data_IF_719196429179
#
_entry.id   IF_719196429179
#
_cell.length_a   1.000
_cell.length_b   1.000
_cell.length_c   1.000
_cell.angle_alpha   90.00
_cell.angle_beta   90.00
_cell.angle_gamma   90.00
#
_symmetry.space_group_name_H-M   'P 1'
#
loop_
_entity.id
_entity.type
_entity.pdbx_description
1 polymer ?
#
# COMPACT_ATOMS: atom_id res chain seq x y z
N UNK A 1 21.06 -8.55 5.07
CA UNK A 1 19.97 -10.16 4.03
C UNK A 1 18.67 -8.55 4.68
N UNK A 2 18.50 -7.29 3.95
CA UNK A 2 17.64 -6.78 4.16
C UNK A 2 16.00 -7.44 3.82
N UNK A 3 15.31 -8.03 5.35
CA UNK A 3 14.03 -8.41 4.94
C UNK A 3 13.03 -8.13 4.12
N UNK A 4 12.74 -9.10 2.69
CA UNK A 4 11.88 -8.76 1.86
C UNK A 4 10.61 -8.13 2.46
N UNK A 5 10.03 -6.76 1.73
CA UNK A 5 9.07 -6.30 2.35
C UNK A 5 7.27 -7.11 2.42
N UNK A 6 7.79 -8.55 1.32
CA UNK A 6 6.62 -8.92 1.73
C UNK A 6 6.69 -10.13 3.44
N UNK A 7 7.82 -10.40 4.05
CA UNK A 7 7.82 -10.83 4.64
C UNK A 7 7.59 -10.16 5.64
N UNK A 8 7.72 -9.05 6.03
CA UNK A 8 7.15 -7.51 7.14
C UNK A 8 6.29 -7.47 6.97
N UNK A 9 5.03 -7.61 5.62
CA UNK A 9 3.78 -8.04 5.36
C UNK A 9 3.00 -8.66 6.26
N UNK A 10 3.62 -9.88 5.48
CA UNK A 10 3.05 -10.98 6.08
C UNK A 10 2.97 -11.48 7.54
N UNK A 11 3.54 -10.71 8.40
CA UNK A 11 4.26 -10.43 10.32
C UNK A 11 2.67 -9.73 10.33
N UNK A 12 2.49 -8.80 9.69
CA UNK A 12 1.47 -7.59 10.34
C UNK A 12 0.00 -8.26 10.70
N UNK A 13 -0.54 -7.79 11.83
CA UNK A 13 -1.75 -7.93 12.34
C UNK A 13 -2.75 -7.02 11.05
N UNK A 14 -4.01 -7.32 11.02
CA UNK A 14 -5.40 -6.92 10.10
C UNK A 14 -5.22 -5.27 10.73
N UNK A 15 -5.04 -4.46 12.21
CA UNK A 15 -4.76 -3.14 12.46
C UNK A 15 -3.84 -2.65 11.81
N UNK A 16 -2.50 -3.39 11.87
CA UNK A 16 -0.61 -2.73 11.28
C UNK A 16 -0.98 -2.66 9.91
N UNK A 17 -1.88 -3.75 9.25
CA UNK A 17 -1.42 -3.49 7.50
C UNK A 17 -2.59 -2.88 6.90
N UNK A 18 -4.05 -2.40 8.48
CA UNK A 18 -4.67 -1.44 7.59
C UNK A 18 -3.68 0.25 7.56
N UNK A 19 -3.05 0.22 9.01
CA UNK A 19 -2.25 1.40 9.68
C UNK A 19 -1.76 1.43 8.19
N UNK A 20 -0.83 0.59 8.01
CA UNK A 20 -0.03 0.77 6.39
C UNK A 20 -0.55 1.27 5.16
N UNK A 21 -1.94 1.10 5.33
CA UNK A 21 -2.35 1.07 3.34
C UNK A 21 -2.42 2.47 3.36
N UNK A 22 -3.17 2.70 4.92
CA UNK A 22 -4.13 4.41 5.13
C UNK A 22 -2.44 5.35 5.20
N UNK A 23 -1.67 4.77 5.71
CA UNK A 23 -0.05 5.88 5.87
C UNK A 23 0.23 5.82 4.36
N UNK A 24 0.31 4.95 3.55
CA UNK A 24 1.11 4.88 2.11
C UNK A 24 -0.66 5.83 1.21
N UNK A 25 -1.18 5.31 1.15
CA UNK A 25 -2.41 6.46 0.67
C UNK A 25 -1.96 8.23 0.91
N UNK A 26 -2.07 8.34 2.67
CA UNK A 26 -1.63 9.72 2.59
C UNK A 26 -0.26 10.26 2.32
N UNK A 27 0.84 9.69 1.45
CA UNK A 27 1.90 9.53 1.21
C UNK A 27 2.33 9.74 -0.05
N UNK A 28 1.30 9.37 -1.11
CA UNK A 28 1.84 8.50 -2.22
C UNK A 28 0.39 9.29 -2.93
N UNK A 29 -0.59 9.22 -2.10
CA UNK A 29 -2.28 9.55 -2.72
C UNK A 29 -1.85 10.95 -3.76
N UNK A 30 -1.13 11.93 -3.47
CA UNK A 30 -0.71 12.92 -3.80
C UNK A 30 -0.12 13.30 -4.97
N UNK A 31 1.10 11.94 -5.57
CA UNK A 31 1.85 11.97 -6.58
C UNK A 31 1.11 11.78 -7.87
N UNK A 32 1.70 12.35 -8.83
CA UNK A 32 0.91 11.82 -10.17
C UNK A 32 0.70 10.05 -10.73
N UNK A 33 -0.49 9.56 -11.26
CA UNK A 33 -1.10 8.37 -11.16
C UNK A 33 0.17 7.35 -11.26
N UNK A 34 1.06 7.36 -12.26
CA UNK A 34 2.31 6.37 -12.76
C UNK A 34 2.64 6.51 -11.79
N UNK A 35 3.04 7.47 -10.81
CA UNK A 35 3.57 6.75 -9.77
C UNK A 35 2.78 5.90 -8.74
N UNK A 36 1.96 6.20 -8.39
CA UNK A 36 0.86 5.45 -8.08
C UNK A 36 0.62 4.41 -8.10
N UNK A 37 0.72 4.19 -9.27
CA UNK A 37 0.71 2.49 -9.96
C UNK A 37 2.07 1.84 -9.81
N UNK A 38 3.57 2.62 -10.25
CA UNK A 38 4.45 1.79 -10.01
C UNK A 38 4.40 1.82 -8.34
N UNK A 39 4.42 1.92 -7.32
CA UNK A 39 4.05 2.16 -6.38
C UNK A 39 3.06 0.82 -5.65
N UNK A 40 1.87 0.34 -6.30
CA UNK A 40 1.03 -0.84 -6.15
C UNK A 40 1.84 -1.87 -6.95
N UNK A 41 2.43 -1.51 -8.04
CA UNK A 41 2.91 -2.71 -8.84
C UNK A 41 4.28 -3.31 -7.69
N UNK A 42 4.96 -2.44 -7.49
CA UNK A 42 5.85 -2.79 -6.57
C UNK A 42 5.34 -3.84 -5.08
N UNK A 43 4.75 -3.03 -4.53
CA UNK A 43 3.69 -4.07 -3.24
C UNK A 43 3.05 -5.10 -3.65
N UNK A 44 2.68 -5.60 -4.93
CA UNK A 44 2.23 -6.39 -5.48
C UNK A 44 2.98 -7.18 -5.93
N UNK A 45 3.94 -7.06 -6.12
CA UNK A 45 5.61 -8.03 -6.39
C UNK A 45 6.53 -8.43 -5.13
N UNK A 46 6.14 -8.26 -4.01
CA UNK A 46 6.41 -8.01 -2.72
C UNK A 46 5.27 -8.99 -1.71
N UNK A 47 4.00 -8.48 -2.40
CA UNK A 47 2.60 -9.94 -1.91
C UNK A 47 1.26 -9.24 -2.76
N UNK A 48 0.70 -9.76 -3.49
CA UNK A 48 -0.21 -9.91 -3.82
C UNK A 48 -1.53 -8.82 -2.86
N UNK A 49 -1.54 -9.35 -1.67
CA UNK A 49 -2.65 -8.80 -0.57
C UNK A 49 -2.16 -7.38 -0.28
N UNK A 50 -0.52 -6.99 -0.62
CA UNK A 50 -0.03 -5.85 -0.15
C UNK A 50 -0.56 -4.90 -1.30
N UNK A 51 -0.19 -5.41 -2.55
CA UNK A 51 -0.72 -4.44 -3.50
C UNK A 51 -2.09 -4.06 -3.59
N UNK A 52 -2.91 -4.88 -3.47
CA UNK A 52 -4.34 -4.74 -3.35
C UNK A 52 -4.93 -3.64 -2.44
N UNK A 53 -4.51 -3.90 -1.20
CA UNK A 53 -4.56 -3.11 0.11
C UNK A 53 -4.23 -1.66 0.04
N UNK A 54 -2.95 -1.81 -0.95
CA UNK A 54 -2.03 0.11 -1.34
C UNK A 54 -3.59 0.57 -2.35
N UNK A 55 -3.77 0.03 -3.31
CA UNK A 55 -4.64 0.10 -4.30
C UNK A 55 -6.08 0.56 -4.00
N UNK A 56 -6.59 0.02 -3.14
CA UNK A 56 -7.80 0.01 -2.11
C UNK A 56 -7.82 1.70 -1.29
N UNK A 57 -6.42 1.45 -0.49
CA UNK A 57 -6.53 2.84 0.31
C UNK A 57 -6.12 3.90 -0.63
N UNK A 58 -5.63 4.29 -1.88
CA UNK A 58 -5.52 4.94 -2.57
C UNK A 58 -6.68 5.02 -3.45
N UNK A 59 -7.65 4.23 -3.86
CA UNK A 59 -9.20 4.80 -4.44
C UNK A 59 -9.83 5.95 -3.03
N UNK A 60 -10.15 5.06 -1.92
CA UNK A 60 -10.18 5.30 -0.53
C UNK A 60 -10.08 7.32 -0.62
N UNK A 61 -8.55 7.49 -0.09
CA UNK A 61 -8.00 8.37 -0.56
C UNK A 61 -8.45 9.47 -1.49
N UNK A 62 -8.65 9.39 -3.12
CA UNK A 62 -9.11 10.06 -3.79
C UNK A 62 -10.45 10.25 -3.52
N UNK A 63 -11.32 9.46 -3.07
CA UNK A 63 -12.65 9.83 -2.79
C UNK A 63 -12.85 10.46 -1.13
N UNK A 64 -11.82 10.84 -0.57
CA UNK A 64 -12.07 11.77 0.12
C UNK A 64 -12.49 11.01 1.43
N UNK A 65 -12.99 9.50 1.78
CA UNK A 65 -12.86 8.46 2.31
C UNK A 65 -11.68 7.96 3.01
N UNK A 66 -10.94 8.57 3.56
CA UNK A 66 -9.41 7.69 4.26
C UNK A 66 -9.47 8.81 6.12
#
# INVERSE_FOLDING_TARGET
MWQQPGDLFRKMNAAQTQALFDNTARQVGQASKHIQERHVANCSKADPAYGKGVAEALARFAAGKL
#
